data_IF_910309623398
#
_entry.id   IF_910309623398
#
_cell.length_a   1.000
_cell.length_b   1.000
_cell.length_c   1.000
_cell.angle_alpha   90.00
_cell.angle_beta   90.00
_cell.angle_gamma   90.00
#
_symmetry.space_group_name_H-M   'P 1'
#
loop_
_entity.id
_entity.type
_entity.pdbx_description
1 polymer ?
#
# COMPACT_ATOMS: atom_id res chain seq x y z
N UNK A 1 -27.97 11.76 14.01
CA UNK A 1 -26.56 12.28 13.85
C UNK A 1 -26.15 10.69 14.11
N UNK A 2 -26.62 9.82 14.80
CA UNK A 2 -26.11 8.11 15.05
C UNK A 2 -26.00 7.43 13.22
N UNK A 3 -27.04 7.46 12.66
CA UNK A 3 -26.94 7.09 11.32
C UNK A 3 -26.15 7.16 10.42
N UNK A 4 -25.38 8.21 10.32
CA UNK A 4 -24.20 8.49 9.18
C UNK A 4 -23.25 7.87 9.98
N UNK A 5 -22.91 7.40 11.06
CA UNK A 5 -21.69 6.77 11.63
C UNK A 5 -21.95 5.43 11.20
N UNK A 6 -23.17 4.72 11.48
CA UNK A 6 -23.66 2.99 11.14
C UNK A 6 -23.85 3.40 9.49
N UNK A 7 -24.41 3.92 8.72
CA UNK A 7 -24.07 4.35 7.59
C UNK A 7 -22.49 3.84 6.63
N UNK A 8 -21.21 4.40 7.45
CA UNK A 8 -19.98 4.60 6.78
C UNK A 8 -19.31 3.43 7.52
N UNK A 9 -19.84 2.87 8.43
CA UNK A 9 -19.68 1.48 9.29
C UNK A 9 -19.96 0.41 8.22
N UNK A 10 -21.03 0.44 7.99
CA UNK A 10 -22.06 -0.36 6.97
C UNK A 10 -21.53 -0.78 5.82
N UNK A 11 -20.64 0.64 5.52
CA UNK A 11 -20.18 0.55 3.65
C UNK A 11 -18.97 -0.35 4.25
N UNK A 12 -17.94 0.44 5.10
CA UNK A 12 -16.49 -0.34 5.55
C UNK A 12 -16.52 -1.85 5.53
N UNK A 13 -17.31 -2.50 6.08
CA UNK A 13 -17.39 -3.92 6.32
C UNK A 13 -17.88 -4.40 5.23
N UNK A 14 -18.48 -4.08 4.56
CA UNK A 14 -19.15 -4.39 3.32
C UNK A 14 -17.65 -4.26 1.92
N UNK A 15 -16.88 -3.16 2.02
CA UNK A 15 -16.00 -3.12 1.32
C UNK A 15 -14.76 -3.99 1.45
N UNK A 16 -14.64 -4.00 2.73
CA UNK A 16 -13.89 -5.03 3.49
C UNK A 16 -13.61 -6.55 2.99
N UNK A 17 -14.90 -7.00 3.51
CA UNK A 17 -15.28 -8.36 2.77
C UNK A 17 -15.15 -8.39 1.08
N UNK A 18 -15.67 -7.51 0.67
CA UNK A 18 -15.27 -7.53 -1.22
C UNK A 18 -13.86 -7.59 -0.90
N UNK A 19 -13.31 -6.64 -1.02
CA UNK A 19 -11.16 -6.51 -0.98
C UNK A 19 -10.88 -8.08 -0.65
N UNK A 20 -11.37 -8.87 0.52
CA UNK A 20 -10.72 -9.89 0.42
C UNK A 20 -11.10 -10.98 -0.26
N UNK A 21 -12.24 -10.91 -0.74
CA UNK A 21 -12.52 -11.80 -2.11
C UNK A 21 -11.87 -11.20 -3.16
N UNK A 22 -11.51 -10.50 -3.15
CA UNK A 22 -10.49 -10.11 -4.62
C UNK A 22 -9.42 -11.09 -5.36
N UNK A 23 -9.17 -11.40 -6.39
CA UNK A 23 -7.56 -12.06 -6.79
C UNK A 23 -6.02 -11.61 -6.38
N UNK A 24 -5.29 -12.26 -6.24
CA UNK A 24 -3.76 -11.83 -6.14
C UNK A 24 -3.25 -12.34 -6.24
N UNK A 25 -3.58 -12.91 -7.58
CA UNK A 25 -2.44 -14.46 -8.76
C UNK A 25 -1.35 -13.36 -9.34
N UNK A 26 -1.61 -12.40 -9.79
CA UNK A 26 -0.91 -11.36 -10.64
C UNK A 26 -0.32 -10.02 -9.75
N UNK A 27 0.81 -9.22 -10.16
CA UNK A 27 1.22 -7.99 -9.90
C UNK A 27 0.19 -7.18 -10.31
N UNK A 28 -0.48 -7.25 -11.42
CA UNK A 28 -2.15 -6.66 -11.48
C UNK A 28 -3.12 -6.35 -10.75
N UNK A 29 -3.18 -7.74 -10.20
CA UNK A 29 -4.23 -7.82 -9.50
C UNK A 29 -4.28 -7.18 -7.88
N UNK A 30 -3.11 -7.86 -7.95
CA UNK A 30 -2.43 -7.37 -6.38
C UNK A 30 -2.68 -6.07 -5.54
N UNK A 31 -1.77 -4.97 -6.88
CA UNK A 31 -2.22 -3.50 -7.06
C UNK A 31 -3.65 -3.00 -7.14
N UNK A 32 -4.75 -3.92 -7.87
CA UNK A 32 -6.40 -3.23 -7.88
C UNK A 32 -6.38 -3.74 -6.38
N UNK A 33 -6.25 -4.77 -5.58
CA UNK A 33 -6.70 -4.78 -4.45
C UNK A 33 -6.29 -4.09 -3.22
N UNK A 34 -4.84 -3.88 -3.72
CA UNK A 34 -3.54 -2.37 -2.56
C UNK A 34 -4.86 -1.25 -2.68
N UNK A 35 -5.17 -0.78 -4.01
CA UNK A 35 -5.63 0.40 -4.36
C UNK A 35 -7.39 0.34 -3.95
N UNK A 36 -8.22 -0.74 -3.57
CA UNK A 36 -9.27 -0.72 -2.92
C UNK A 36 -8.86 -1.01 -1.27
N UNK A 37 -8.01 -1.27 -0.68
CA UNK A 37 -8.10 -1.10 0.44
C UNK A 37 -7.49 -0.12 1.08
N UNK A 38 -6.68 0.93 -0.02
CA UNK A 38 -6.04 2.41 0.37
C UNK A 38 -7.21 3.30 0.12
N UNK A 39 -8.82 3.04 -0.51
CA UNK A 39 -9.48 3.56 -0.68
C UNK A 39 -10.63 3.25 0.59
N UNK A 40 -10.29 2.04 1.15
CA UNK A 40 -11.41 1.46 2.31
C UNK A 40 -10.98 2.06 3.45
N UNK A 41 -9.69 2.49 3.55
CA UNK A 41 -9.04 3.34 5.05
C UNK A 41 -9.56 2.85 5.99
N UNK A 42 -9.11 1.50 6.84
CA UNK A 42 -10.47 1.12 7.11
C UNK A 42 -9.59 1.79 9.12
N UNK A 43 -7.97 2.00 9.30
CA UNK A 43 -8.33 2.74 10.78
C UNK A 43 -8.42 4.25 10.26
N UNK A 44 -8.54 4.61 11.64
CA UNK A 44 -8.03 6.24 12.07
C UNK A 44 -6.69 7.05 11.31
N UNK A 45 -6.06 6.39 11.79
CA UNK A 45 -4.11 6.78 11.14
C UNK A 45 -3.62 5.57 10.97
N UNK A 46 -2.89 5.88 10.08
CA UNK A 46 -1.74 5.02 9.42
C UNK A 46 -1.68 3.73 8.48
N UNK A 47 -3.03 4.08 8.10
CA UNK A 47 -2.94 3.65 6.92
C UNK A 47 -2.24 3.20 5.65
N UNK A 48 -1.69 4.54 5.38
CA UNK A 48 -1.13 4.81 4.46
C UNK A 48 0.21 3.36 4.72
N UNK A 49 1.25 3.71 5.90
CA UNK A 49 2.07 2.19 6.37
C UNK A 49 1.50 1.25 6.29
N UNK A 50 0.28 0.93 6.86
CA UNK A 50 -0.08 -0.23 7.32
C UNK A 50 -0.18 -1.57 5.82
N UNK A 51 -1.32 -0.84 5.46
CA UNK A 51 -1.25 -0.77 3.45
C UNK A 51 -0.11 -1.26 2.51
N UNK A 52 0.89 -0.42 2.74
CA UNK A 52 2.02 -0.80 1.97
C UNK A 52 2.97 -1.86 2.18
N UNK A 53 2.97 -2.02 3.43
CA UNK A 53 3.11 -3.21 4.34
C UNK A 53 2.84 -4.68 3.72
N UNK A 54 1.24 -4.10 3.80
CA UNK A 54 0.39 -5.39 3.24
C UNK A 54 0.99 -5.31 1.74
N UNK A 55 0.61 -4.73 0.85
CA UNK A 55 1.16 -4.61 -0.13
C UNK A 55 1.91 -5.62 -0.52
N UNK A 56 3.36 -5.17 -0.01
CA UNK A 56 4.76 -6.34 0.17
C UNK A 56 4.76 -7.73 0.30
N UNK A 57 3.70 -7.79 1.36
CA UNK A 57 3.51 -9.44 1.80
C UNK A 57 2.76 -9.89 1.07
N UNK A 58 1.98 -9.44 0.48
CA UNK A 58 1.22 -10.24 -0.95
C UNK A 58 1.99 -10.31 -2.01
N UNK A 59 2.48 -9.30 -2.38
CA UNK A 59 3.77 -9.65 -3.51
C UNK A 59 4.63 -10.54 -2.91
N UNK A 60 5.25 -10.58 -2.09
CA UNK A 60 6.41 -11.62 -1.50
C UNK A 60 5.78 -12.68 -1.70
N UNK A 61 4.20 -12.73 -0.87
CA UNK A 61 3.68 -14.44 -0.66
C UNK A 61 3.40 -15.09 -2.41
N UNK A 62 2.65 -13.99 -3.22
CA UNK A 62 2.23 -14.51 -4.40
C UNK A 62 3.42 -14.54 -6.04
N UNK A 63 4.36 -13.81 -6.03
CA UNK A 63 5.11 -13.27 -7.33
C UNK A 63 6.60 -13.54 -6.88
N UNK A 64 6.60 -13.68 -5.22
CA UNK A 64 8.62 -13.60 -4.73
C UNK A 64 9.39 -12.15 -5.16
N UNK A 65 8.28 -11.04 -4.96
CA UNK A 65 8.97 -9.90 -5.13
C UNK A 65 8.30 -9.41 -4.10
N UNK A 66 8.98 -7.90 -4.07
CA UNK A 66 8.40 -6.56 -2.71
C UNK A 66 8.94 -5.37 -3.73
N UNK A 67 8.11 -4.26 -3.40
CA UNK A 67 8.40 -2.81 -3.85
C UNK A 67 10.23 -2.17 -3.37
N UNK A 68 10.78 -2.00 -3.88
CA UNK A 68 11.78 -1.13 -3.57
C UNK A 68 11.57 0.54 -3.46
N UNK A 69 10.57 0.63 -2.40
CA UNK A 69 10.28 1.55 -1.85
C UNK A 69 11.56 2.92 -2.06
N UNK A 70 12.82 3.17 -1.82
CA UNK A 70 13.82 3.68 -2.07
C UNK A 70 13.81 4.00 -3.93
N UNK A 71 13.30 3.11 -4.69
CA UNK A 71 12.92 3.60 -5.94
C UNK A 71 11.72 4.03 -6.12
N UNK A 72 10.79 4.94 -5.46
CA UNK A 72 9.52 4.88 -5.48
C UNK A 72 9.28 6.50 -4.97
N UNK A 73 9.69 7.45 -6.02
CA UNK A 73 9.76 8.94 -5.71
C UNK A 73 8.34 9.26 -4.80
N UNK A 74 8.17 10.14 -4.00
CA UNK A 74 7.20 10.73 -2.70
C UNK A 74 6.18 11.24 -3.69
N UNK A 75 6.50 12.22 -5.02
CA UNK A 75 5.26 13.37 -5.00
C UNK A 75 4.57 12.57 -6.25
N UNK A 76 5.37 11.86 -7.41
CA UNK A 76 5.06 10.63 -7.91
C UNK A 76 3.80 9.52 -7.40
N UNK A 77 4.71 9.07 -6.07
CA UNK A 77 3.68 8.24 -5.40
C UNK A 77 2.07 8.67 -5.08
N UNK A 78 2.30 9.79 -4.45
CA UNK A 78 1.33 10.46 -3.54
C UNK A 78 -0.11 10.93 -4.99
N UNK A 79 0.73 11.42 -6.16
CA UNK A 79 -0.31 12.05 -7.02
C UNK A 79 -0.73 10.70 -7.71
N UNK A 80 -0.26 9.46 -8.12
CA UNK A 80 -0.46 8.33 -8.53
C UNK A 80 -1.44 7.49 -7.79
N UNK A 81 -1.82 7.52 -6.03
CA UNK A 81 -2.67 7.00 -5.12
C UNK A 81 -3.79 7.77 -5.35
N UNK A 82 -3.85 9.58 -5.50
CA UNK A 82 -4.82 10.21 -5.97
C UNK A 82 -5.60 9.61 -6.89
N UNK A 83 -5.11 9.01 -7.81
CA UNK A 83 -5.64 9.30 -9.05
C UNK A 83 -5.92 7.93 -9.69
N UNK A 84 -5.33 6.97 -8.18
CA UNK A 84 -6.17 5.43 -8.54
C UNK A 84 -7.63 4.94 -8.46
N UNK A 85 -7.80 6.22 -7.58
CA UNK A 85 -9.62 6.26 -7.71
C UNK A 85 -10.39 6.12 -8.90
N UNK A 86 -10.03 6.48 -10.19
CA UNK A 86 -10.42 6.63 -11.21
C UNK A 86 -9.79 5.63 -11.98
N UNK A 87 -8.23 5.49 -12.26
CA UNK A 87 -7.70 5.15 -12.85
C UNK A 87 -6.07 4.65 -12.40
N UNK A 88 -5.78 3.42 -12.14
CA UNK A 88 -4.67 2.82 -11.28
C UNK A 88 -3.59 2.64 -12.70
N UNK A 89 -3.78 2.91 -13.71
CA UNK A 89 -2.56 2.74 -14.80
C UNK A 89 -1.28 3.19 -13.98
N UNK A 90 -1.03 4.55 -13.61
CA UNK A 90 -0.23 5.44 -13.02
C UNK A 90 0.64 4.24 -11.61
N UNK A 91 0.02 3.99 -10.64
CA UNK A 91 0.53 3.34 -9.81
C UNK A 91 0.73 2.10 -10.05
N UNK A 92 0.03 1.32 -11.15
CA UNK A 92 0.68 -0.18 -11.37
C UNK A 92 2.23 -0.06 -12.22
N UNK A 93 2.44 1.22 -13.20
CA UNK A 93 3.43 1.26 -13.70
C UNK A 93 4.31 1.60 -12.92
N UNK A 94 4.44 2.68 -11.40
CA UNK A 94 5.00 2.98 -10.90
C UNK A 94 5.67 2.08 -10.08
N UNK A 95 4.87 1.22 -9.46
CA UNK A 95 5.26 0.31 -8.46
C UNK A 95 5.58 -1.46 -9.21
N UNK A 96 5.97 -1.34 -10.42
CA UNK A 96 6.18 -2.22 -11.22
C UNK A 96 7.83 -1.99 -11.45
N UNK A 97 8.09 -0.68 -12.28
CA UNK A 97 9.28 -0.47 -12.01
C UNK A 97 10.31 -0.79 -11.17
N UNK A 98 9.67 -0.23 -9.49
CA UNK A 98 10.36 -0.54 -8.47
C UNK A 98 10.64 -1.90 -8.10
N UNK A 99 9.42 -3.19 -8.48
CA UNK A 99 9.83 -4.88 -7.95
C UNK A 99 11.17 -5.23 -8.02
N UNK A 100 11.45 -5.38 -6.76
CA UNK A 100 12.93 -6.39 -6.77
C UNK A 100 12.22 -7.53 -6.41
N UNK A 101 13.53 -8.98 -6.34
CA UNK A 101 13.20 -10.60 -6.07
C UNK A 101 14.10 -10.58 -4.83
N UNK A 102 14.23 -9.57 -4.26
CA UNK A 102 15.26 -9.55 -2.91
C UNK A 102 14.30 -9.65 -1.44
N UNK A 103 13.67 -10.49 -1.61
CA UNK A 103 12.53 -10.42 -0.43
C UNK A 103 13.07 -10.80 0.49
N UNK A 104 14.26 -11.11 0.96
CA UNK A 104 14.36 -11.50 2.30
C UNK A 104 15.90 -10.72 2.76
N UNK A 105 16.24 -9.69 1.91
CA UNK A 105 17.28 -8.51 2.32
C UNK A 105 16.65 -7.45 3.33
N UNK A 106 17.39 -7.50 5.01
CA UNK A 106 16.93 -6.71 5.93
C UNK A 106 17.11 -5.42 5.68
N UNK A 107 18.21 -5.52 4.79
CA UNK A 107 18.36 -3.93 4.80
C UNK A 107 17.31 -2.88 3.75
N UNK A 108 17.35 -3.82 2.61
CA UNK A 108 15.88 -3.31 1.62
C UNK A 108 14.55 -2.75 2.48
N UNK A 109 14.39 -3.98 3.22
CA UNK A 109 13.09 -4.12 4.44
C UNK A 109 12.98 -2.77 4.69
N UNK A 110 13.85 -2.63 5.91
CA UNK A 110 13.88 -1.53 6.92
C UNK A 110 14.47 0.28 6.21
N UNK A 111 15.09 0.26 5.20
CA UNK A 111 14.77 1.55 4.55
C UNK A 111 13.39 2.29 3.67
N UNK A 112 13.04 0.71 3.39
CA UNK A 112 11.49 0.94 2.65
C UNK A 112 10.72 0.95 3.75
N UNK A 113 10.57 0.32 5.28
CA UNK A 113 9.91 1.26 5.97
C UNK A 113 10.01 2.53 6.45
N UNK A 114 11.73 3.38 6.35
CA UNK A 114 12.08 4.66 6.52
C UNK A 114 11.44 5.46 5.54
N UNK A 115 11.21 5.13 4.67
CA UNK A 115 10.65 5.52 3.35
C UNK A 115 9.33 6.17 3.20
N UNK A 116 8.33 4.89 3.86
CA UNK A 116 7.33 4.48 4.29
C UNK A 116 6.65 5.78 5.50
N UNK A 117 7.63 6.16 6.62
CA UNK A 117 7.48 6.81 7.21
C UNK A 117 7.42 8.56 6.57
N UNK A 118 8.43 8.49 5.70
CA UNK A 118 9.11 10.09 4.82
C UNK A 118 7.70 10.40 4.36
N UNK A 119 7.05 9.30 3.89
CA UNK A 119 5.87 9.77 3.22
C UNK A 119 4.79 10.09 3.40
N UNK A 120 3.99 9.71 4.63
CA UNK A 120 3.42 10.73 5.89
C UNK A 120 4.22 12.22 6.79
N UNK A 121 5.53 12.43 6.19
CA UNK A 121 6.25 13.33 6.72
C UNK A 121 6.59 13.05 8.11
N UNK A 122 6.98 11.82 8.32
CA UNK A 122 8.11 11.49 9.28
C UNK A 122 9.47 11.21 9.03
N UNK A 123 10.24 12.07 9.58
CA UNK A 123 12.15 12.06 8.86
C UNK A 123 13.18 12.03 10.20
N UNK A 124 12.10 11.89 11.32
CA UNK A 124 13.40 11.82 12.60
C UNK A 124 14.32 10.94 12.79
N UNK A 125 13.88 9.46 12.69
CA UNK A 125 14.59 8.62 13.32
C UNK A 125 14.56 7.13 12.10
N UNK A 126 15.46 6.76 12.05
CA UNK A 126 15.95 5.21 11.27
C UNK A 126 15.53 4.01 11.75
N UNK A 127 14.74 3.50 11.28
CA UNK A 127 14.38 2.11 11.51
C UNK A 127 15.70 1.28 12.10
N UNK A 128 16.64 1.28 11.49
CA UNK A 128 17.92 0.67 11.40
C UNK A 128 18.83 0.71 12.30
N UNK A 129 18.08 1.62 13.41
CA UNK A 129 18.97 2.62 14.61
C UNK A 129 17.94 2.27 15.68
N UNK A 130 16.93 1.22 15.84
CA UNK A 130 16.08 0.86 16.79
C UNK A 130 15.79 -0.39 17.32
#
# INVERSE_FOLDING_TARGET
>A
SLSRWEESTLTLKQSLEHIDTMAQGTVDEIIEKYVEMNIAHPFREGNGRATRILLDLMLKKEIKQVVDWNRVDKEEYLSAMQRSVVKDIEIKVLLKQALTDQINDRTLFMKGIDVSYYYEGYSEFKTEEL
#
